data_IF_410377504295
#
_entry.id   IF_410377504295
#
_cell.length_a   1.000
_cell.length_b   1.000
_cell.length_c   1.000
_cell.angle_alpha   90.00
_cell.angle_beta   90.00
_cell.angle_gamma   90.00
#
_symmetry.space_group_name_H-M   'P 1'
#
loop_
_entity.id
_entity.type
_entity.pdbx_description
1 polymer ?
#
# COMPACT_ATOMS: atom_id res chain seq x y z
N UNK A 1 18.59 10.18 -10.60
CA UNK A 1 18.28 8.77 -10.10
C UNK A 1 17.41 9.53 -9.17
N UNK A 2 16.47 8.19 -8.68
CA UNK A 2 14.99 8.76 -7.86
C UNK A 2 15.38 9.10 -6.37
N UNK A 3 15.03 9.53 -5.57
CA UNK A 3 15.14 9.51 -4.31
C UNK A 3 14.62 8.00 -3.53
N UNK A 4 15.19 7.94 -2.68
CA UNK A 4 14.31 6.76 -1.74
C UNK A 4 12.80 6.90 -1.36
N UNK A 5 11.99 6.75 -1.61
CA UNK A 5 10.47 6.24 -1.37
C UNK A 5 9.72 7.47 -2.35
N UNK A 6 10.82 7.70 -3.21
CA UNK A 6 10.26 8.79 -4.72
C UNK A 6 9.32 7.98 -5.64
N UNK A 7 7.70 8.39 -5.50
CA UNK A 7 6.98 8.22 -6.79
C UNK A 7 6.55 8.79 -7.73
N UNK A 8 5.37 8.40 -7.88
CA UNK A 8 4.91 9.40 -9.72
C UNK A 8 3.31 8.90 -9.82
N UNK A 9 2.66 9.24 -10.77
CA UNK A 9 1.51 8.96 -11.14
C UNK A 9 1.67 7.39 -11.84
N UNK A 10 0.54 6.41 -11.34
CA UNK A 10 0.59 4.95 -11.37
C UNK A 10 0.98 3.91 -10.47
N UNK A 11 0.91 2.72 -10.68
CA UNK A 11 1.61 2.00 -9.58
C UNK A 11 2.79 1.57 -9.04
N UNK A 12 3.24 1.51 -8.05
CA UNK A 12 4.39 1.43 -7.69
C UNK A 12 4.61 0.73 -6.80
N UNK A 13 5.77 -0.45 -6.48
CA UNK A 13 6.14 -0.84 -5.35
C UNK A 13 6.93 -0.31 -4.07
N UNK A 14 7.20 -0.49 -3.20
CA UNK A 14 8.10 0.08 -1.96
C UNK A 14 8.67 -1.48 -1.47
N UNK A 15 10.13 -1.45 -1.71
CA UNK A 15 10.93 -2.27 -0.95
C UNK A 15 11.76 -1.40 0.63
N UNK A 16 11.64 -2.35 1.50
CA UNK A 16 11.49 -2.13 2.62
C UNK A 16 13.27 -1.16 3.02
N UNK A 17 13.66 -1.31 2.27
CA UNK A 17 15.37 -0.46 1.79
C UNK A 17 15.36 0.46 0.95
N UNK A 18 14.09 1.17 0.58
CA UNK A 18 13.50 2.63 -0.10
C UNK A 18 13.78 2.90 -1.37
N UNK A 19 14.18 1.36 -2.13
CA UNK A 19 13.90 1.45 -3.27
C UNK A 19 11.86 1.43 -3.67
N UNK A 20 12.16 2.07 -4.81
CA UNK A 20 10.19 2.06 -5.29
C UNK A 20 10.32 1.48 -6.97
N UNK A 21 9.64 0.25 -7.30
CA UNK A 21 9.27 0.05 -8.33
C UNK A 21 8.46 -0.03 -9.23
N UNK A 22 8.41 0.94 -10.53
CA UNK A 22 7.39 1.21 -11.15
C UNK A 22 6.83 0.15 -11.76
N UNK A 23 5.44 -0.37 -11.78
CA UNK A 23 4.42 -1.68 -12.13
C UNK A 23 3.58 -1.14 -13.34
N UNK A 24 4.39 -1.34 -14.56
CA UNK A 24 3.68 -1.05 -15.74
C UNK A 24 2.36 -2.25 -15.66
N UNK A 25 1.42 -2.04 -15.64
CA UNK A 25 0.03 -2.58 -15.77
C UNK A 25 0.14 -4.04 -14.80
N UNK A 26 -0.22 -4.12 -13.92
CA UNK A 26 -0.17 -5.12 -13.11
C UNK A 26 -0.72 -6.39 -13.34
N UNK A 27 -0.18 -7.51 -14.97
CA UNK A 27 -0.77 -8.27 -15.30
C UNK A 27 0.33 -9.60 -15.32
N UNK A 28 -0.44 -10.81 -15.32
CA UNK A 28 0.49 -12.62 -15.38
C UNK A 28 1.61 -12.24 -16.09
N UNK A 29 2.00 -11.76 -17.21
CA UNK A 29 3.31 -11.05 -17.79
C UNK A 29 4.20 -10.78 -16.77
N UNK A 30 4.04 -9.52 -15.72
CA UNK A 30 5.24 -9.15 -14.96
C UNK A 30 5.13 -9.98 -13.61
N UNK A 31 4.42 -10.67 -13.31
CA UNK A 31 4.69 -11.42 -12.21
C UNK A 31 5.67 -12.43 -12.59
N UNK A 32 5.74 -13.17 -13.84
CA UNK A 32 6.47 -14.01 -14.56
C UNK A 32 7.75 -13.36 -14.16
N UNK A 33 8.31 -12.09 -15.04
CA UNK A 33 9.20 -11.27 -15.13
C UNK A 33 10.04 -11.06 -13.68
N UNK A 34 9.37 -11.27 -12.39
CA UNK A 34 9.96 -10.80 -11.44
C UNK A 34 9.49 -11.90 -10.31
N UNK A 35 10.12 -12.96 -10.24
CA UNK A 35 9.52 -14.37 -9.37
C UNK A 35 10.30 -13.79 -8.12
N UNK A 36 11.36 -13.63 -7.85
CA UNK A 36 11.44 -13.13 -6.60
C UNK A 36 11.06 -12.40 -5.58
N UNK A 37 10.17 -11.45 -6.34
CA UNK A 37 8.81 -10.55 -5.55
C UNK A 37 7.79 -11.25 -5.74
N UNK A 38 7.50 -11.83 -6.57
CA UNK A 38 6.36 -12.60 -6.95
C UNK A 38 5.74 -13.40 -5.90
N UNK A 39 6.78 -14.47 -5.40
CA UNK A 39 6.61 -15.19 -4.18
C UNK A 39 5.93 -16.82 -5.06
N UNK A 40 5.88 -17.15 -6.84
CA UNK A 40 5.63 -17.98 -7.17
C UNK A 40 3.90 -17.95 -7.72
N UNK A 41 3.93 -16.63 -7.54
CA UNK A 41 2.32 -16.10 -7.63
C UNK A 41 2.21 -16.28 -9.45
N UNK A 42 0.92 -16.74 -10.09
CA UNK A 42 1.16 -16.96 -11.65
C UNK A 42 0.05 -16.38 -11.65
N UNK A 43 -1.09 -15.75 -10.93
CA UNK A 43 -1.93 -14.75 -10.75
C UNK A 43 -1.96 -13.21 -10.23
N UNK A 44 -2.59 -12.19 -10.31
CA UNK A 44 -2.63 -11.51 -9.09
C UNK A 44 -3.53 -11.88 -8.08
N UNK A 45 -4.64 -12.44 -8.13
CA UNK A 45 -5.27 -12.54 -7.04
C UNK A 45 -4.34 -12.91 -6.04
N UNK A 46 -3.54 -14.40 -6.48
CA UNK A 46 -2.62 -15.23 -5.55
C UNK A 46 -1.76 -14.62 -5.12
N UNK A 47 -0.91 -13.84 -5.85
CA UNK A 47 -0.01 -13.03 -5.37
C UNK A 47 -0.17 -12.40 -4.07
N UNK A 48 -1.44 -11.64 -4.08
CA UNK A 48 -2.34 -10.62 -3.31
C UNK A 48 -2.78 -11.61 -2.14
N UNK A 49 -3.14 -12.40 -1.84
CA UNK A 49 -3.83 -13.66 -1.07
C UNK A 49 -2.75 -13.91 -0.14
N UNK A 50 -1.29 -13.98 -0.56
CA UNK A 50 0.10 -14.56 -0.29
C UNK A 50 0.51 -13.75 0.48
N UNK A 51 1.04 -12.71 -0.27
CA UNK A 51 1.47 -11.13 0.18
C UNK A 51 0.98 -10.23 0.99
N UNK A 52 -0.28 -10.01 1.12
CA UNK A 52 -1.13 -9.52 2.08
C UNK A 52 -0.94 -7.83 1.54
N UNK A 53 -1.83 -7.45 0.17
CA UNK A 53 -2.22 -6.26 -0.08
C UNK A 53 -2.27 -5.13 0.39
N UNK A 54 -1.52 -4.21 0.96
CA UNK A 54 -2.54 -3.30 1.09
C UNK A 54 -2.49 -2.33 -0.24
N UNK A 55 -3.57 -1.66 -0.74
CA UNK A 55 -3.48 -0.92 -1.60
C UNK A 55 -3.81 0.47 -1.21
N UNK A 56 -3.43 1.38 -1.32
CA UNK A 56 -2.64 3.03 -0.90
C UNK A 56 -3.42 3.59 -2.13
N UNK A 57 -4.84 4.04 -2.19
CA UNK A 57 -5.09 5.22 -3.47
C UNK A 57 -5.10 6.21 -3.23
N UNK A 58 -4.49 6.99 -3.57
CA UNK A 58 -4.52 8.75 -3.67
C UNK A 58 -5.53 9.08 -4.69
N UNK A 59 -6.40 9.97 -4.06
CA UNK A 59 -7.37 10.98 -4.51
C UNK A 59 -6.78 12.93 -5.00
N UNK A 60 -5.79 12.80 -5.86
CA UNK A 60 -5.76 14.17 -6.55
C UNK A 60 -5.06 14.13 -7.54
N UNK A 61 -5.38 14.25 -9.06
CA UNK A 61 -4.73 14.72 -10.14
C UNK A 61 -3.86 13.40 -10.24
N UNK A 62 -4.01 11.99 -9.81
CA UNK A 62 -3.86 10.89 -10.48
C UNK A 62 -3.67 9.72 -9.23
N UNK A 63 -4.16 8.19 -9.53
CA UNK A 63 -4.07 7.51 -8.73
C UNK A 63 -2.95 6.91 -8.57
N UNK A 64 -2.18 7.13 -7.22
CA UNK A 64 -1.33 6.37 -6.60
C UNK A 64 -1.35 5.12 -5.47
N UNK A 65 -1.32 4.14 -6.15
CA UNK A 65 -1.32 2.53 -5.58
C UNK A 65 0.11 2.15 -4.75
N UNK A 66 0.16 2.19 -3.62
CA UNK A 66 1.55 1.49 -2.72
C UNK A 66 0.83 0.30 -2.36
N UNK A 67 1.74 -0.56 -2.67
CA UNK A 67 1.67 -2.31 -2.27
C UNK A 67 2.36 -2.73 -1.14
N UNK A 68 2.23 -2.51 0.01
CA UNK A 68 2.66 -3.18 1.05
C UNK A 68 2.31 -5.27 1.17
N UNK A 69 3.39 -5.40 1.50
CA UNK A 69 3.73 -7.29 2.19
C UNK A 69 3.63 -6.90 3.84
N UNK A 70 2.10 -7.43 4.38
CA UNK A 70 1.86 -7.28 5.24
C UNK A 70 1.76 -6.09 6.10
N UNK A 71 0.33 -5.88 6.73
CA UNK A 71 -0.06 -4.24 7.19
C UNK A 71 0.40 -4.27 9.00
N UNK A 72 1.04 -5.39 9.97
CA UNK A 72 1.55 -5.60 10.53
C UNK A 72 2.36 -5.63 10.79
N UNK A 73 3.48 -5.86 9.70
CA UNK A 73 4.73 -5.73 9.97
C UNK A 73 5.18 -4.19 9.78
N UNK A 74 6.13 -4.33 11.36
CA UNK A 74 6.73 -2.81 11.85
C UNK A 74 7.33 -1.89 10.93
N UNK A 75 7.93 -2.84 9.55
CA UNK A 75 9.22 -2.03 9.22
C UNK A 75 8.50 -1.67 7.59
N UNK A 76 7.18 -2.21 7.16
CA UNK A 76 6.56 -2.03 6.01
C UNK A 76 5.38 -0.50 6.74
N UNK A 77 4.86 -0.34 8.34
CA UNK A 77 4.42 0.46 8.71
C UNK A 77 5.49 2.10 8.58
N UNK A 78 6.71 1.27 9.07
CA UNK A 78 7.96 2.56 9.01
C UNK A 78 7.85 2.78 7.23
N UNK A 79 7.85 2.28 6.78
CA UNK A 79 7.90 2.31 4.89
C UNK A 79 6.75 3.53 4.86
N UNK A 80 5.56 2.99 5.12
CA UNK A 80 4.38 4.17 4.96
C UNK A 80 4.48 5.28 5.33
N UNK A 81 4.99 5.71 6.33
CA UNK A 81 5.18 6.33 7.19
C UNK A 81 5.66 7.53 6.35
N UNK A 82 7.20 6.84 6.07
CA UNK A 82 8.19 7.53 5.59
C UNK A 82 7.48 8.15 4.04
N UNK A 83 6.77 6.80 3.33
CA UNK A 83 6.20 7.73 1.68
C UNK A 83 5.38 8.75 2.32
N UNK A 84 3.92 8.71 3.10
CA UNK A 84 3.38 10.12 3.56
C UNK A 84 3.91 11.31 3.77
N UNK A 85 5.36 10.77 4.77
CA UNK A 85 5.88 12.23 4.75
C UNK A 85 6.82 12.97 3.82
N UNK A 86 7.23 12.14 2.95
CA UNK A 86 7.82 12.42 1.95
C UNK A 86 6.66 13.20 0.87
N UNK A 87 5.54 12.65 0.64
CA UNK A 87 4.76 13.20 -0.34
C UNK A 87 3.06 13.42 0.43
N UNK A 88 3.58 14.36 1.31
CA UNK A 88 2.51 14.73 1.92
C UNK A 88 2.15 16.15 1.61
N UNK A 89 2.22 16.90 0.47
CA UNK A 89 1.94 18.15 -0.40
C UNK A 89 0.92 17.19 -1.51
N UNK A 90 1.44 15.89 -1.92
CA UNK A 90 0.54 15.67 -3.07
C UNK A 90 -0.59 14.89 -2.92
N UNK A 91 -0.22 13.76 -1.13
CA UNK A 91 -1.86 13.25 -0.86
C UNK A 91 -2.10 13.83 -0.24
N UNK A 92 -3.74 13.73 -0.77
CA UNK A 92 -4.81 14.51 -0.07
C UNK A 92 -5.98 13.19 0.69
N UNK A 93 -5.49 11.98 0.16
CA UNK A 93 -6.62 10.77 0.93
C UNK A 93 -5.88 9.24 0.38
N UNK A 94 -5.91 8.95 1.38
CA UNK A 94 -5.30 7.41 1.84
C UNK A 94 -6.45 6.27 1.93
N UNK A 95 -6.54 5.70 0.53
CA UNK A 95 -7.69 4.38 0.85
C UNK A 95 -6.64 3.09 1.34
N UNK A 96 -6.82 2.29 2.03
CA UNK A 96 -5.99 1.04 2.37
C UNK A 96 -7.45 0.11 2.13
N UNK A 97 -6.73 -0.57 1.08
CA UNK A 97 -7.29 -2.21 1.13
C UNK A 97 -6.40 -3.35 1.36
N UNK A 98 -7.07 -4.03 2.22
CA UNK A 98 -6.56 -5.89 2.38
C UNK A 98 -7.50 -6.73 1.87
N UNK A 99 -7.10 -7.47 1.16
CA UNK A 99 -7.65 -8.62 -0.08
C UNK A 99 -8.51 -9.27 1.26
N UNK A 100 -7.86 -9.44 2.51
CA UNK A 100 -8.34 -10.61 3.45
C UNK A 100 -8.67 -10.24 4.34
N UNK A 101 -9.71 -8.67 4.42
CA UNK A 101 -10.20 -7.83 5.06
C UNK A 101 -11.04 -7.01 4.83
N UNK A 102 -12.76 -7.93 5.22
CA UNK A 102 -13.72 -7.23 4.58
C UNK A 102 -13.75 -5.63 4.05
N UNK A 103 -13.70 -4.94 3.17
CA UNK A 103 -14.12 -3.68 2.85
C UNK A 103 -12.54 -2.55 3.19
N UNK A 104 -12.52 -1.22 3.07
CA UNK A 104 -11.40 -0.40 3.32
C UNK A 104 -11.20 0.30 4.40
N UNK A 105 -10.13 0.84 4.30
CA UNK A 105 -9.94 2.36 5.20
C UNK A 105 -9.58 2.83 4.59
N UNK A 106 -10.38 4.24 4.20
CA UNK A 106 -10.17 5.89 3.98
C UNK A 106 -10.25 6.39 5.12
N UNK A 107 -8.25 7.37 4.65
CA UNK A 107 -8.10 8.41 5.97
C UNK A 107 -7.66 9.70 4.74
N UNK A 108 -8.39 11.48 5.31
CA UNK A 108 -8.39 11.76 4.49
C UNK A 108 -7.80 12.75 5.04
N UNK A 109 -7.62 14.18 4.38
CA UNK A 109 -6.60 15.32 4.99
C UNK A 109 -8.06 16.11 6.18
N UNK A 110 -7.30 16.65 7.56
CA UNK A 110 -5.88 16.54 7.84
C UNK A 110 -5.93 15.18 8.79
N UNK A 111 -6.23 14.25 8.89
CA UNK A 111 -5.92 13.16 9.38
C UNK A 111 -4.88 12.46 8.92
N UNK A 112 -4.63 12.43 7.83
CA UNK A 112 -3.40 11.77 6.97
C UNK A 112 -1.62 12.50 7.58
N UNK A 113 -2.03 13.59 7.55
CA UNK A 113 -1.05 14.30 8.80
C UNK A 113 -0.72 13.89 9.71
N UNK A 114 -1.34 12.95 10.68
CA UNK A 114 -1.34 12.92 11.88
C UNK A 114 -0.80 11.20 12.31
N UNK A 115 0.31 10.74 11.93
CA UNK A 115 1.05 9.48 11.65
C UNK A 115 0.17 8.55 12.84
N UNK A 116 0.23 9.06 14.26
CA UNK A 116 -0.36 8.29 15.50
C UNK A 116 -1.67 7.97 15.23
N UNK A 117 -2.42 8.78 15.06
CA UNK A 117 -4.01 8.55 14.39
C UNK A 117 -4.22 7.58 12.89
N UNK A 118 -3.07 7.87 11.96
CA UNK A 118 -2.87 6.98 10.79
C UNK A 118 -2.65 5.64 11.23
N UNK A 119 -2.07 5.52 12.53
CA UNK A 119 -1.17 3.75 12.57
C UNK A 119 -2.30 3.16 13.56
N UNK A 120 -2.83 3.55 14.63
CA UNK A 120 -4.40 3.44 15.03
C UNK A 120 -5.55 2.79 14.09
N UNK A 121 -5.90 3.80 13.32
CA UNK A 121 -6.60 3.60 12.35
C UNK A 121 -5.90 2.14 11.62
N UNK A 122 -5.07 2.03 11.04
CA UNK A 122 -4.62 0.82 10.81
C UNK A 122 -4.74 -0.32 11.17
N UNK A 123 -4.20 -0.49 12.65
CA UNK A 123 -4.34 -1.35 13.91
C UNK A 123 -5.62 -1.80 13.69
N UNK A 124 -6.18 -0.88 13.74
CA UNK A 124 -7.76 -0.99 14.13
C UNK A 124 -8.47 -1.84 12.86
N UNK A 125 -8.53 -1.61 11.53
CA UNK A 125 -8.69 -1.78 10.43
C UNK A 125 -7.73 -3.45 10.34
N UNK A 126 -6.58 -3.67 10.53
CA UNK A 126 -6.08 -4.42 10.39
C UNK A 126 -6.20 -5.68 11.68
N UNK A 127 -6.73 -5.53 12.41
CA UNK A 127 -7.60 -6.33 13.56
C UNK A 127 -8.80 -6.68 13.36
N UNK A 128 -9.65 -5.70 12.46
CA UNK A 128 -11.38 -5.90 12.63
C UNK A 128 -11.91 -6.23 11.49
N UNK A 129 -11.22 -7.47 11.06
CA UNK A 129 -11.51 -8.63 9.62
C UNK A 129 -12.86 -8.92 10.54
N UNK A 130 -13.62 -9.34 11.50
CA UNK A 130 -14.76 -9.49 12.24
C UNK A 130 -15.48 -8.26 13.05
N UNK A 131 -16.35 -7.82 12.29
CA UNK A 131 -17.46 -6.78 12.79
C UNK A 131 -17.83 -5.64 12.05
N UNK A 132 -18.31 -5.53 11.10
CA UNK A 132 -19.15 -4.18 10.40
C UNK A 132 -20.51 -5.31 10.38
N UNK A 133 -21.86 -5.00 11.06
CA UNK A 133 -22.64 -6.36 10.65
C UNK A 133 -23.72 -5.96 9.84
N UNK A 134 -23.97 -6.92 9.32
CA UNK A 134 -25.72 -7.10 9.42
C UNK A 134 -25.94 -7.62 10.67
#
# INVERSE_FOLDING_TARGET
MRNPFEISAGAWWVVPDGRTIAVPSFHESWLAAHPAIAGGALHTVDFVQRSGWLSVTQYSDGMLEVISRDILDPRQREALRRLLEVNKAAITKLVVFVPVIDGCLTIEAPRIEDWEQVSKDLDTFARGGADQGA
#
